data_IF_683966476559
#
_entry.id   IF_683966476559
#
_cell.length_a   1.000
_cell.length_b   1.000
_cell.length_c   1.000
_cell.angle_alpha   90.00
_cell.angle_beta   90.00
_cell.angle_gamma   90.00
#
_symmetry.space_group_name_H-M   'P 1'
#
loop_
_entity.id
_entity.type
_entity.pdbx_description
1 polymer ?
#
# COMPACT_ATOMS: atom_id res chain seq x y z
N UNK A 1 3.94 17.26 7.55
CA UNK A 1 4.81 16.32 7.40
C UNK A 1 5.17 15.14 6.40
N UNK A 2 5.59 14.37 5.85
CA UNK A 2 5.62 14.12 4.84
C UNK A 2 6.00 12.54 5.07
N UNK A 3 5.44 11.92 5.74
CA UNK A 3 5.54 10.05 5.99
C UNK A 3 5.09 9.61 4.88
N UNK A 4 6.19 8.57 4.11
CA UNK A 4 5.57 7.34 3.01
C UNK A 4 4.75 6.74 3.76
N UNK A 5 4.19 6.04 2.83
CA UNK A 5 3.16 5.31 3.22
C UNK A 5 3.89 3.89 3.99
N UNK A 6 3.02 3.46 4.88
CA UNK A 6 3.13 2.14 5.29
C UNK A 6 2.19 1.95 6.37
N UNK A 7 1.55 -0.03 6.19
CA UNK A 7 0.57 -0.10 7.04
C UNK A 7 0.65 -0.03 8.67
N UNK A 8 1.68 0.10 9.13
CA UNK A 8 1.80 0.76 10.75
C UNK A 8 1.48 1.77 10.51
N UNK A 9 1.85 3.34 9.74
CA UNK A 9 1.68 4.58 10.11
C UNK A 9 0.18 4.54 8.95
N UNK A 10 -1.00 3.73 8.74
CA UNK A 10 -1.87 3.77 7.87
C UNK A 10 -2.75 3.30 9.38
N UNK A 11 -2.34 2.15 9.98
CA UNK A 11 -3.44 1.79 11.44
C UNK A 11 -3.08 2.81 12.81
N UNK A 12 -1.61 3.34 12.89
CA UNK A 12 -1.60 4.35 13.62
C UNK A 12 -2.42 5.73 13.16
N UNK A 13 -2.82 6.33 11.93
CA UNK A 13 -3.88 6.93 11.46
C UNK A 13 -5.06 7.07 11.68
N UNK A 14 -5.56 5.96 11.63
CA UNK A 14 -6.98 5.05 11.55
C UNK A 14 -7.15 5.20 12.82
N UNK A 15 -6.55 4.78 13.77
CA UNK A 15 -6.80 4.93 15.63
C UNK A 15 -7.04 6.30 15.96
N UNK A 16 -5.64 7.27 15.43
CA UNK A 16 -6.06 8.22 15.62
C UNK A 16 -7.33 9.15 15.05
N UNK A 17 -7.71 9.03 14.11
CA UNK A 17 -9.05 9.39 13.35
C UNK A 17 -10.27 8.66 14.23
N UNK A 18 -10.11 7.73 14.56
CA UNK A 18 -10.72 6.69 15.26
C UNK A 18 -11.64 7.68 16.72
N UNK A 19 -10.27 7.96 17.81
CA UNK A 19 -9.93 8.19 18.82
C UNK A 19 -10.76 10.05 18.55
N UNK A 20 -10.69 10.70 17.46
CA UNK A 20 -11.26 11.80 17.27
C UNK A 20 -12.78 12.28 16.69
N UNK A 21 -12.83 10.84 16.17
CA UNK A 21 -14.75 10.70 15.67
C UNK A 21 -15.40 10.29 17.30
N UNK A 22 -15.11 9.44 17.93
CA UNK A 22 -15.54 9.31 18.74
C UNK A 22 -15.78 9.91 20.32
N UNK A 23 -14.36 10.57 20.11
CA UNK A 23 -13.72 11.30 22.02
C UNK A 23 -13.29 13.00 21.28
N UNK A 24 -13.62 13.18 19.82
CA UNK A 24 -13.22 14.45 19.91
C UNK A 24 -11.96 15.67 20.17
N UNK A 25 -10.85 14.30 20.13
CA UNK A 25 -9.67 14.72 20.70
C UNK A 25 -8.88 13.22 20.21
N UNK A 26 -7.65 13.04 20.35
CA UNK A 26 -6.07 12.63 20.01
C UNK A 26 -5.20 12.49 20.86
N UNK A 27 -4.48 12.01 21.22
CA UNK A 27 -3.09 11.21 21.99
C UNK A 27 -1.95 12.45 21.81
N UNK A 28 -1.31 12.54 22.58
CA UNK A 28 -0.35 13.61 22.53
C UNK A 28 0.90 12.92 21.38
N UNK A 29 0.94 11.83 21.73
CA UNK A 29 1.87 11.29 20.86
C UNK A 29 1.54 10.83 19.26
N UNK A 30 0.37 11.91 18.65
CA UNK A 30 -0.03 11.64 17.31
C UNK A 30 0.54 12.86 17.37
N UNK A 31 0.64 13.16 15.48
CA UNK A 31 1.48 14.82 15.67
C UNK A 31 0.13 15.50 15.29
N UNK A 32 0.65 16.70 16.31
CA UNK A 32 -0.17 17.74 16.33
C UNK A 32 -0.95 18.38 14.94
N UNK A 33 -1.98 18.44 14.37
CA UNK A 33 -2.36 19.30 13.37
C UNK A 33 -3.09 20.70 13.90
N UNK A 34 -2.84 21.71 13.48
CA UNK A 34 -3.58 22.74 13.41
C UNK A 34 -4.92 22.93 13.71
N UNK A 35 -5.57 21.60 13.25
CA UNK A 35 -7.43 21.88 13.22
C UNK A 35 -8.05 21.20 14.25
N UNK A 36 -6.93 20.21 15.41
CA UNK A 36 -7.66 19.48 16.65
C UNK A 36 -6.66 19.33 17.44
N UNK A 37 -7.27 19.17 18.70
CA UNK A 37 -6.70 19.30 20.08
C UNK A 37 -6.22 18.43 20.77
N UNK A 38 -5.33 18.52 21.67
CA UNK A 38 -4.59 17.01 21.94
C UNK A 38 -5.47 16.64 23.34
N UNK A 39 -6.21 15.43 23.42
CA UNK A 39 -6.66 15.34 25.06
C UNK A 39 -6.13 15.29 26.36
N UNK A 40 -6.94 15.95 27.04
CA UNK A 40 -6.68 16.49 28.40
C UNK A 40 -6.68 15.15 29.04
N UNK A 41 -5.75 14.34 29.59
CA UNK A 41 -5.61 13.25 30.26
C UNK A 41 -6.43 13.18 31.91
N UNK A 42 -6.44 14.53 32.19
CA UNK A 42 -6.72 14.25 33.72
C UNK A 42 -8.72 14.27 33.62
N UNK A 43 -8.80 14.65 31.99
CA UNK A 43 -10.38 14.12 32.51
C UNK A 43 -11.01 12.76 32.57
N UNK A 44 -11.62 12.18 33.54
CA UNK A 44 -11.28 10.73 33.68
C UNK A 44 -13.08 10.21 32.24
N UNK A 45 -13.73 10.98 32.02
CA UNK A 45 -14.68 10.92 30.75
C UNK A 45 -13.88 10.67 29.66
N UNK A 46 -12.38 11.23 29.49
CA UNK A 46 -12.11 11.45 28.00
C UNK A 46 -11.07 10.50 28.34
N UNK A 47 -10.39 10.23 29.13
CA UNK A 47 -9.86 8.69 29.55
C UNK A 47 -10.11 7.77 29.05
N UNK A 48 -11.49 7.69 30.00
CA UNK A 48 -12.63 6.13 29.33
C UNK A 48 -12.73 6.04 27.95
N UNK A 49 -13.34 6.95 27.77
CA UNK A 49 -13.30 7.13 25.93
C UNK A 49 -12.53 6.42 25.12
N UNK A 50 -10.81 7.11 25.46
CA UNK A 50 -9.27 7.00 24.45
C UNK A 50 -9.29 5.15 25.05
N UNK A 51 -9.48 4.98 26.24
CA UNK A 51 -9.77 3.68 26.21
C UNK A 51 -10.31 2.34 25.74
N UNK A 52 -12.07 2.85 25.89
CA UNK A 52 -12.68 2.26 24.98
C UNK A 52 -12.23 1.97 23.38
N UNK A 53 -11.76 3.03 22.08
CA UNK A 53 -11.50 3.10 21.37
C UNK A 53 -9.86 2.15 21.13
N UNK A 54 -9.20 2.42 22.40
CA UNK A 54 -7.72 1.59 22.22
C UNK A 54 -8.27 0.14 22.51
N UNK A 55 -9.17 -0.47 23.22
CA UNK A 55 -9.98 -1.70 23.10
C UNK A 55 -10.47 -2.17 21.89
N UNK A 56 -11.28 -1.44 21.16
CA UNK A 56 -12.20 -1.83 19.71
C UNK A 56 -10.61 -1.65 19.13
N UNK A 57 -10.03 -0.84 18.94
CA UNK A 57 -8.59 -1.10 17.86
C UNK A 57 -8.29 -2.43 18.02
N UNK A 58 -7.54 -2.90 19.70
CA UNK A 58 -7.00 -3.81 19.68
C UNK A 58 -8.02 -5.58 19.33
N UNK A 59 -9.44 -5.37 19.52
CA UNK A 59 -10.46 -6.43 18.84
C UNK A 59 -10.66 -6.12 17.69
N UNK A 60 -10.20 -5.24 16.97
CA UNK A 60 -9.96 -5.19 15.24
C UNK A 60 -11.59 -4.46 15.17
N UNK A 61 -12.45 -4.09 16.03
CA UNK A 61 -13.20 -3.30 15.62
C UNK A 61 -13.60 -2.52 15.02
N UNK A 62 -12.16 -1.80 14.49
CA UNK A 62 -12.39 0.09 13.66
C UNK A 62 -11.98 -0.10 12.42
N UNK A 63 -12.34 -1.24 12.30
CA UNK A 63 -11.92 -2.01 10.46
C UNK A 63 -10.75 -1.12 9.97
N UNK A 64 -9.99 -1.01 10.76
CA UNK A 64 -8.26 -0.36 10.59
C UNK A 64 -7.56 -1.42 9.45
N UNK A 65 -7.91 -2.96 9.42
CA UNK A 65 -7.31 -3.85 8.85
C UNK A 65 -7.73 -3.59 7.61
N UNK A 66 -9.19 -3.46 6.73
CA UNK A 66 -9.26 -3.48 5.71
C UNK A 66 -9.29 -2.32 4.94
N UNK A 67 -8.95 -0.79 5.61
CA UNK A 67 -9.12 0.09 5.20
C UNK A 67 -7.33 0.75 4.70
N UNK A 68 -6.63 -0.59 5.61
CA UNK A 68 -5.47 0.08 5.30
C UNK A 68 -4.50 -1.43 4.33
N UNK A 69 -4.31 -1.30 3.18
CA UNK A 69 -3.56 -2.49 1.91
C UNK A 69 -2.25 -2.30 2.47
N UNK A 70 -1.41 -3.82 2.29
CA UNK A 70 -0.14 -3.72 2.15
C UNK A 70 0.53 -2.63 1.46
N UNK A 71 1.96 -2.08 1.44
CA UNK A 71 2.24 -1.11 0.38
C UNK A 71 3.26 -1.65 -0.93
N UNK A 72 3.42 -1.49 -1.96
CA UNK A 72 3.61 -2.49 -2.96
C UNK A 72 5.31 -2.47 -2.63
N UNK A 73 5.87 -1.53 -2.07
CA UNK A 73 7.19 -1.35 -1.44
C UNK A 73 7.68 -1.33 -0.02
N UNK A 74 8.11 -2.11 0.37
CA UNK A 74 8.48 -2.48 1.82
C UNK A 74 9.88 -2.43 1.72
N UNK A 75 10.92 -2.16 2.88
CA UNK A 75 12.01 -2.29 3.16
C UNK A 75 11.67 -2.22 4.72
N UNK A 76 12.12 -3.85 4.94
CA UNK A 76 12.36 -4.76 6.17
C UNK A 76 13.80 -5.05 6.38
N UNK A 77 14.13 -4.33 8.23
CA UNK A 77 15.54 -4.43 8.51
C UNK A 77 15.13 -6.09 9.51
N UNK A 78 15.78 -7.32 9.69
CA UNK A 78 15.86 -8.04 10.11
C UNK A 78 17.16 -7.55 11.62
N UNK A 79 16.90 -8.03 12.40
CA UNK A 79 17.47 -7.45 13.66
C UNK A 79 17.82 -8.37 14.56
N UNK A 80 19.40 -8.65 14.74
CA UNK A 80 20.43 -9.94 15.84
C UNK A 80 20.85 -8.82 16.36
N UNK A 81 20.61 -8.74 17.91
CA UNK A 81 21.09 -8.10 19.07
C UNK A 81 22.03 -9.18 19.68
N UNK A 82 23.26 -8.72 20.15
CA UNK A 82 24.25 -9.19 20.76
C UNK A 82 24.34 -8.64 22.18
N UNK A 83 24.54 -8.47 23.25
CA UNK A 83 25.01 -8.11 24.74
C UNK A 83 26.43 -8.47 25.01
N UNK A 84 27.10 -7.43 25.95
CA UNK A 84 28.29 -7.67 26.36
C UNK A 84 28.76 -6.79 27.75
N UNK A 85 29.43 -7.16 28.53
CA UNK A 85 29.59 -6.16 29.79
C UNK A 85 30.87 -4.80 29.23
N UNK A 86 30.35 -3.95 29.40
CA UNK A 86 31.00 -2.67 28.93
C UNK A 86 30.91 -1.55 30.19
N UNK A 87 31.74 -1.18 30.41
CA UNK A 87 33.15 -1.13 29.97
C UNK A 87 33.73 -2.14 30.70
N UNK A 88 35.34 -2.71 30.50
CA UNK A 88 36.05 -3.44 31.54
C UNK A 88 36.19 -2.59 32.77
N UNK A 89 36.40 -3.05 33.69
CA UNK A 89 36.85 -2.48 34.99
C UNK A 89 38.02 -1.87 35.03
N UNK A 90 39.07 -2.30 34.69
CA UNK A 90 40.20 -1.70 33.99
C UNK A 90 40.22 -0.23 33.45
N UNK A 91 39.12 0.03 32.40
CA UNK A 91 39.04 1.38 31.61
C UNK A 91 37.67 1.78 31.87
N UNK A 92 36.83 1.86 32.83
CA UNK A 92 36.20 2.05 33.58
C UNK A 92 36.07 3.63 33.89
N UNK A 93 37.35 4.19 34.99
CA UNK A 93 37.81 5.55 34.79
C UNK A 93 38.11 6.51 33.60
N UNK A 94 38.81 5.51 32.71
CA UNK A 94 39.25 6.48 31.05
C UNK A 94 38.02 6.77 30.51
N UNK A 95 36.85 5.99 30.54
CA UNK A 95 35.76 6.33 29.72
C UNK A 95 34.80 7.46 30.37
N UNK A 96 35.00 7.22 32.11
CA UNK A 96 34.04 8.16 33.06
C UNK A 96 35.17 9.41 32.71
N UNK A 97 36.15 10.08 32.44
CA UNK A 97 36.59 11.34 32.42
C UNK A 97 36.91 11.56 30.94
N UNK A 98 36.91 11.02 30.02
CA UNK A 98 36.32 11.00 28.64
C UNK A 98 35.21 11.65 28.26
N UNK A 99 34.03 11.03 28.50
CA UNK A 99 32.63 11.28 28.60
C UNK A 99 32.66 12.78 29.50
N UNK A 100 33.01 13.05 30.81
CA UNK A 100 32.37 14.12 31.40
C UNK A 100 33.23 15.19 30.68
N UNK A 101 34.43 15.18 30.29
CA UNK A 101 34.95 16.51 28.90
C UNK A 101 33.76 16.25 27.90
N UNK A 102 33.00 15.25 27.55
CA UNK A 102 32.24 15.68 26.25
C UNK A 102 30.89 15.77 26.43
N UNK A 103 29.99 15.28 27.48
CA UNK A 103 28.82 15.73 28.22
C UNK A 103 28.93 15.68 29.61
N UNK A 104 28.45 17.14 29.92
CA UNK A 104 28.53 17.76 31.61
C UNK A 104 27.07 16.97 32.47
N UNK A 105 26.65 16.43 31.54
CA UNK A 105 25.20 15.50 32.38
C UNK A 105 25.67 14.15 33.33
N UNK A 106 27.03 13.56 32.92
CA UNK A 106 27.52 12.16 33.65
C UNK A 106 27.50 12.36 35.01
N UNK A 107 26.84 12.31 36.25
CA UNK A 107 26.83 12.28 37.47
C UNK A 107 27.61 11.29 37.64
N UNK A 108 28.80 11.26 38.20
CA UNK A 108 30.43 10.56 38.36
C UNK A 108 29.92 9.80 39.87
N UNK A 109 28.58 10.10 40.34
CA UNK A 109 28.61 9.23 41.60
C UNK A 109 28.02 8.10 42.25
N UNK A 110 27.25 7.49 41.16
CA UNK A 110 26.61 6.33 41.04
C UNK A 110 27.73 5.47 40.59
N UNK A 111 26.90 4.23 39.89
CA UNK A 111 27.96 3.10 39.18
C UNK A 111 27.65 3.24 38.15
N UNK A 112 28.99 3.61 37.28
CA UNK A 112 28.98 3.96 35.90
C UNK A 112 27.98 3.13 34.80
N UNK A 113 28.55 1.90 35.15
CA UNK A 113 28.47 0.14 34.62
C UNK A 113 26.98 0.64 34.21
N UNK A 114 25.91 1.22 35.44
CA UNK A 114 24.32 1.53 35.30
C UNK A 114 24.26 1.70 34.56
N UNK A 115 24.39 3.28 34.26
CA UNK A 115 23.97 4.13 33.87
C UNK A 115 24.27 4.53 32.52
N UNK A 116 25.38 4.05 32.08
CA UNK A 116 26.09 4.23 30.64
C UNK A 116 26.05 3.02 29.95
N UNK A 117 25.17 2.81 28.46
CA UNK A 117 25.12 2.36 27.57
C UNK A 117 26.00 2.21 26.58
N UNK A 118 26.70 1.49 25.79
CA UNK A 118 27.06 1.69 24.28
C UNK A 118 26.57 1.06 23.17
N UNK A 119 25.44 1.54 22.15
CA UNK A 119 25.08 0.94 20.95
C UNK A 119 25.78 1.17 20.16
N UNK A 120 26.10 -0.13 19.07
CA UNK A 120 26.63 -0.23 18.18
C UNK A 120 25.41 -1.05 17.04
N UNK A 121 25.42 -0.21 16.08
CA UNK A 121 24.71 -0.79 15.02
C UNK A 121 25.49 -0.44 13.59
N UNK A 122 25.41 -1.47 13.42
CA UNK A 122 26.48 -2.37 11.61
C UNK A 122 25.35 -3.29 10.96
N UNK A 123 25.79 -3.78 10.21
CA UNK A 123 24.88 -4.57 9.23
C UNK A 123 26.30 -5.70 9.34
N UNK A 124 25.21 -6.98 9.49
CA UNK A 124 25.96 -8.15 9.74
C UNK A 124 26.44 -8.37 8.26
N UNK A 125 26.28 -8.19 7.40
CA UNK A 125 27.14 -8.33 5.73
C UNK A 125 26.43 -6.96 5.00
N UNK A 126 27.27 -7.10 4.08
CA UNK A 126 27.28 -6.61 2.73
C UNK A 126 26.25 -6.51 1.82
N UNK A 127 25.30 -7.69 1.75
CA UNK A 127 24.05 -8.42 0.96
C UNK A 127 23.08 -7.64 1.68
N UNK A 128 22.41 -7.68 0.64
CA UNK A 128 20.46 -7.49 0.77
C UNK A 128 19.59 -8.44 0.25
N UNK A 129 18.61 -8.61 0.80
CA UNK A 129 17.44 -10.19 0.10
C UNK A 129 16.40 -9.08 -0.71
N UNK A 130 16.37 -9.01 -1.80
CA UNK A 130 15.53 -8.68 -2.95
C UNK A 130 14.16 -9.32 -3.30
N UNK A 131 12.82 -9.45 -2.54
CA UNK A 131 11.93 -10.17 -2.89
C UNK A 131 10.74 -9.16 -3.75
N UNK A 132 10.55 -9.70 -5.21
CA UNK A 132 10.01 -9.16 -6.21
C UNK A 132 9.09 -10.41 -6.74
N UNK A 133 7.49 -9.77 -7.10
CA UNK A 133 6.53 -10.59 -7.04
C UNK A 133 6.04 -10.18 -8.68
N UNK A 134 6.89 -10.90 -9.67
CA UNK A 134 5.63 -11.20 -10.74
C UNK A 134 4.81 -11.51 -11.54
N UNK A 135 3.97 -10.79 -12.53
CA UNK A 135 3.06 -11.32 -13.30
C UNK A 135 3.39 -13.52 -13.31
N UNK A 136 2.87 -14.34 -13.06
CA UNK A 136 2.88 -15.81 -13.65
C UNK A 136 2.45 -15.97 -14.96
N UNK A 137 1.87 -15.19 -16.17
CA UNK A 137 1.34 -15.25 -16.67
C UNK A 137 0.99 -13.71 -17.63
N UNK A 138 1.73 -13.47 -18.73
CA UNK A 138 1.44 -12.11 -19.39
C UNK A 138 0.90 -12.78 -20.73
N UNK A 139 0.31 -11.55 -21.27
CA UNK A 139 -0.58 -11.18 -22.09
C UNK A 139 0.02 -12.30 -23.50
N UNK A 140 1.56 -12.25 -23.45
CA UNK A 140 2.03 -12.86 -24.82
C UNK A 140 2.07 -14.04 -24.36
N UNK A 141 2.52 -14.55 -23.03
CA UNK A 141 2.41 -16.44 -23.03
C UNK A 141 0.58 -16.35 -23.20
N UNK A 142 -0.47 -15.72 -22.60
CA UNK A 142 -1.43 -15.92 -23.46
C UNK A 142 -1.85 -16.28 -24.70
N UNK A 143 -1.54 -15.42 -25.46
CA UNK A 143 -1.98 -15.50 -27.31
C UNK A 143 -0.94 -16.50 -27.27
N UNK A 144 0.55 -17.41 -27.26
CA UNK A 144 0.76 -17.93 -27.56
C UNK A 144 0.68 -19.04 -27.51
N UNK A 145 -0.08 -19.62 -26.17
CA UNK A 145 -0.41 -20.51 -25.97
C UNK A 145 -2.26 -20.90 -26.56
N UNK A 146 -3.09 -19.72 -26.74
CA UNK A 146 -4.09 -20.02 -27.32
C UNK A 146 -3.72 -20.68 -28.71
N UNK A 147 -2.72 -19.44 -29.31
CA UNK A 147 -2.13 -19.50 -30.93
C UNK A 147 -1.75 -20.91 -31.52
N UNK A 148 -1.03 -21.64 -30.07
CA UNK A 148 -0.15 -23.07 -30.45
C UNK A 148 -1.27 -23.65 -29.80
N UNK A 149 -2.34 -23.72 -29.37
CA UNK A 149 -3.35 -24.82 -29.80
C UNK A 149 -4.64 -24.45 -30.81
N UNK A 150 -4.71 -23.70 -30.86
CA UNK A 150 -5.79 -23.65 -32.20
C UNK A 150 -4.88 -23.54 -33.47
N UNK A 151 -3.34 -23.54 -33.63
CA UNK A 151 -2.72 -24.03 -34.59
C UNK A 151 -2.30 -25.03 -34.87
N UNK A 152 -2.31 -25.82 -33.84
CA UNK A 152 -1.98 -27.17 -33.47
C UNK A 152 -3.29 -28.43 -33.97
N UNK A 153 -4.55 -28.50 -33.33
CA UNK A 153 -5.76 -28.64 -33.54
C UNK A 153 -6.29 -28.60 -34.85
N UNK A 154 -6.87 -27.25 -35.26
CA UNK A 154 -7.73 -26.23 -36.23
C UNK A 154 -6.62 -26.02 -37.80
N UNK A 155 -5.46 -25.72 -37.36
CA UNK A 155 -4.47 -25.59 -38.84
C UNK A 155 -4.47 -24.11 -38.76
N UNK A 156 -5.28 -23.16 -37.51
CA UNK A 156 -5.78 -21.80 -38.05
C UNK A 156 -4.48 -21.27 -37.74
N UNK A 157 -4.26 -20.14 -38.20
CA UNK A 157 -2.79 -19.18 -38.08
C UNK A 157 -3.50 -17.73 -38.24
N UNK A 158 -2.56 -16.45 -38.21
CA UNK A 158 -3.22 -15.10 -38.24
C UNK A 158 -3.76 -14.86 -39.37
N UNK A 159 -3.55 -15.43 -40.40
CA UNK A 159 -3.98 -15.32 -41.81
C UNK A 159 -5.34 -15.71 -42.15
N UNK A 160 -6.04 -16.99 -41.21
CA UNK A 160 -7.20 -17.61 -41.24
C UNK A 160 -7.91 -16.81 -40.26
N UNK A 161 -7.47 -15.73 -39.03
CA UNK A 161 -8.28 -14.46 -38.75
C UNK A 161 -8.53 -13.92 -39.24
N UNK A 162 -7.32 -12.99 -39.87
CA UNK A 162 -7.64 -11.99 -40.90
C UNK A 162 -8.72 -12.15 -42.04
N UNK A 163 -8.53 -12.93 -42.27
CA UNK A 163 -10.15 -13.84 -43.59
C UNK A 163 -11.19 -13.38 -42.86
N UNK A 164 -11.34 -14.37 -41.82
CA UNK A 164 -12.77 -14.18 -41.16
C UNK A 164 -13.24 -12.77 -40.95
N UNK A 165 -11.94 -11.64 -40.17
CA UNK A 165 -12.47 -10.55 -40.44
C UNK A 165 -13.01 -10.10 -41.16
N UNK A 166 -12.19 -9.95 -42.45
CA UNK A 166 -12.41 -9.22 -43.51
C UNK A 166 -14.11 -9.92 -43.74
N UNK A 167 -14.09 -11.18 -43.66
CA UNK A 167 -15.32 -11.62 -44.39
C UNK A 167 -16.66 -10.77 -43.11
N UNK A 168 -16.70 -10.98 -42.48
CA UNK A 168 -17.01 -10.08 -41.24
C UNK A 168 -17.54 -8.67 -41.57
N UNK A 169 -16.64 -8.12 -41.74
CA UNK A 169 -16.49 -6.61 -42.35
C UNK A 169 -17.38 -6.56 -43.55
N UNK A 170 -17.40 -7.22 -44.49
CA UNK A 170 -18.14 -7.49 -45.61
C UNK A 170 -19.47 -7.70 -45.94
N UNK A 171 -19.86 -8.52 -44.68
CA UNK A 171 -21.00 -9.42 -44.19
C UNK A 171 -21.84 -8.06 -43.63
N UNK A 172 -21.44 -7.41 -42.75
CA UNK A 172 -21.45 -6.01 -42.17
C UNK A 172 -21.96 -5.03 -43.16
N UNK A 173 -20.76 -4.57 -44.07
CA UNK A 173 -20.93 -3.88 -44.82
C UNK A 173 -22.42 -4.03 -45.63
N UNK A 174 -22.43 -5.19 -46.72
CA UNK A 174 -23.74 -5.55 -47.01
C UNK A 174 -24.71 -5.82 -46.52
N UNK A 175 -25.00 -5.91 -44.94
CA UNK A 175 -25.83 -5.56 -44.64
C UNK A 175 -26.50 -4.24 -44.40
N UNK A 176 -25.90 -3.64 -43.76
CA UNK A 176 -25.71 -2.27 -43.20
C UNK A 176 -26.47 -1.80 -44.89
N UNK A 177 -25.52 -1.87 -45.70
CA UNK A 177 -26.30 -1.53 -47.56
C UNK A 177 -27.68 -1.83 -47.19
N UNK A 178 -28.11 -3.39 -47.39
CA UNK A 178 -29.42 -3.95 -47.83
C UNK A 178 -30.59 -3.32 -46.25
N UNK A 179 -29.99 -3.16 -45.44
CA UNK A 179 -30.92 -2.01 -44.51
C UNK A 179 -31.13 -0.57 -45.20
N UNK A 180 -30.04 -0.41 -45.48
CA UNK A 180 -30.37 1.22 -46.02
C UNK A 180 -30.81 1.77 -47.38
N UNK A 181 -30.91 0.48 -47.82
CA UNK A 181 -31.95 0.06 -49.52
C UNK A 181 -33.25 0.12 -49.10
N UNK A 182 -33.33 -0.59 -48.20
CA UNK A 182 -34.66 -0.87 -47.96
C UNK A 182 -35.33 0.45 -46.74
N UNK A 183 -34.90 0.97 -46.57
CA UNK A 183 -35.21 2.47 -46.00
C UNK A 183 -35.77 3.05 -46.57
N UNK A 184 -34.56 3.24 -47.87
CA UNK A 184 -34.78 4.19 -48.98
C UNK A 184 -35.61 4.00 -49.95
N UNK A 185 -36.12 2.51 -50.15
CA UNK A 185 -37.23 2.13 -50.92
C UNK A 185 -38.56 1.81 -49.69
N UNK A 186 -38.89 1.95 -48.90
CA UNK A 186 -39.68 2.33 -47.92
C UNK A 186 -40.03 3.99 -48.24
N UNK A 187 -38.99 4.85 -47.82
CA UNK A 187 -39.00 5.94 -48.02
C UNK A 187 -40.05 6.77 -49.79
N UNK A 188 -39.52 5.83 -50.57
CA UNK A 188 -39.92 6.34 -51.92
C UNK A 188 -41.43 5.47 -51.94
N UNK A 189 -41.72 4.23 -51.45
CA UNK A 189 -43.01 4.06 -51.76
C UNK A 189 -44.34 4.80 -50.71
N UNK A 190 -43.76 5.39 -49.65
CA UNK A 190 -44.44 6.65 -48.96
C UNK A 190 -44.51 7.96 -49.71
N UNK A 191 -43.71 8.07 -50.56
CA UNK A 191 -43.35 9.28 -50.89
C UNK A 191 -44.01 9.22 -52.89
N UNK A 192 -44.61 8.09 -53.17
CA UNK A 192 -45.35 7.78 -54.50
C UNK A 192 -46.39 7.71 -54.02
N UNK A 193 -47.31 7.19 -52.66
CA UNK A 193 -48.85 7.29 -52.09
C UNK A 193 -49.27 8.91 -51.86
N UNK A 194 -48.19 9.53 -51.38
CA UNK A 194 -48.58 11.11 -51.18
C UNK A 194 -48.88 11.78 -52.07
N UNK A 195 -48.63 11.73 -53.23
CA UNK A 195 -48.46 12.50 -54.92
C UNK A 195 -49.64 12.23 -55.55
N UNK A 196 -50.27 10.78 -55.07
CA UNK A 196 -51.86 10.11 -56.22
C UNK A 196 -53.42 10.60 -55.30
N UNK A 197 -53.36 11.66 -54.97
CA UNK A 197 -54.71 12.54 -54.52
C UNK A 197 -54.63 13.89 -55.73
#
# INVERSE_FOLDING_TARGET
>A
MGVNYSTTACKKSCWAISQRQTCGCMEYKFPKTKDFPVCDTLNKTVEKCLRKVKNDFKQGKLNCSNSCPPPCRESTFKLTTSYSLWPTKSYEEYYKLELQKRTKEVDGNNNFRANVLKLNIFFEELNYEVISEELSYELANFVSDLGGTLGLWIGMSVLSFAEIFEFLLLMCYTLARKLKRRMNAKSSTIAVEMFAE
#
